data_IF_954059723411
#
_entry.id   IF_954059723411
#
_cell.length_a   1.000
_cell.length_b   1.000
_cell.length_c   1.000
_cell.angle_alpha   90.00
_cell.angle_beta   90.00
_cell.angle_gamma   90.00
#
_symmetry.space_group_name_H-M   'P 1'
#
loop_
_entity.id
_entity.type
_entity.pdbx_description
1 polymer ?
#
# COMPACT_ATOMS: atom_id res chain seq x y z
N UNK A 1 3.95 -5.31 -15.78
CA UNK A 1 4.65 -4.59 -14.56
C UNK A 1 3.97 -4.94 -13.81
N UNK A 2 4.50 -5.20 -12.21
CA UNK A 2 3.72 -5.79 -11.02
C UNK A 2 4.50 -4.58 -9.76
N UNK A 3 3.57 -4.28 -8.78
CA UNK A 3 3.72 -3.54 -7.93
C UNK A 3 4.04 -4.19 -6.93
N UNK A 4 5.04 -4.13 -6.26
CA UNK A 4 5.11 -4.79 -4.57
C UNK A 4 5.34 -3.68 -3.93
N UNK A 5 4.32 -3.91 -2.68
CA UNK A 5 4.48 -3.24 -1.40
C UNK A 5 4.25 -4.09 -0.16
N UNK A 6 5.45 -3.65 0.81
CA UNK A 6 5.29 -4.22 2.31
C UNK A 6 5.45 -2.61 3.37
N UNK A 7 5.04 -3.52 4.32
CA UNK A 7 5.58 -2.63 5.29
C UNK A 7 4.37 -1.33 5.29
N UNK A 8 2.81 -1.44 5.56
CA UNK A 8 1.87 -0.53 5.43
C UNK A 8 1.76 0.10 6.83
N UNK A 9 1.64 -0.87 8.26
CA UNK A 9 1.61 -0.19 9.43
C UNK A 9 0.41 0.87 9.24
N UNK A 10 -0.85 0.56 8.94
CA UNK A 10 -2.24 0.78 9.22
C UNK A 10 -1.75 2.26 8.89
N UNK A 11 -0.71 2.88 7.97
CA UNK A 11 -0.60 3.98 7.08
C UNK A 11 -1.39 4.18 6.18
N UNK A 12 -2.90 4.77 6.17
CA UNK A 12 -4.01 4.98 5.01
C UNK A 12 -3.65 5.84 4.26
N UNK A 13 -3.19 7.03 4.61
CA UNK A 13 -2.74 8.29 3.82
C UNK A 13 -1.91 8.25 2.83
N UNK A 14 -0.77 7.50 3.53
CA UNK A 14 1.00 7.06 2.93
C UNK A 14 0.25 5.40 1.08
N UNK A 15 -0.72 4.67 2.03
CA UNK A 15 -1.21 3.36 1.24
C UNK A 15 -2.01 4.57 0.08
N UNK A 16 -3.09 5.12 0.13
CA UNK A 16 -3.62 5.78 -0.51
C UNK A 16 -2.60 6.36 -1.92
N UNK A 17 -2.05 7.17 -1.44
CA UNK A 17 -0.81 7.87 -2.17
C UNK A 17 -0.05 6.55 -3.50
N UNK A 18 0.16 5.61 -2.88
CA UNK A 18 1.19 4.73 -3.26
C UNK A 18 0.06 4.35 -4.41
N UNK A 19 -1.70 4.02 -4.21
CA UNK A 19 -2.29 3.26 -5.14
C UNK A 19 -2.60 3.90 -6.01
N UNK A 20 -2.59 5.78 -5.77
CA UNK A 20 -2.67 6.63 -6.66
C UNK A 20 -1.31 6.53 -8.21
N UNK A 21 -0.47 6.56 -7.40
CA UNK A 21 0.90 6.43 -8.12
C UNK A 21 1.05 4.73 -8.96
N UNK A 22 0.30 3.62 -8.28
CA UNK A 22 0.04 2.45 -9.38
C UNK A 22 -0.54 2.48 -10.66
N UNK A 23 -2.40 3.52 -9.93
CA UNK A 23 -3.25 3.73 -10.99
C UNK A 23 -2.79 4.52 -11.99
N UNK A 24 -1.91 5.64 -11.88
CA UNK A 24 -1.83 6.73 -12.78
C UNK A 24 -0.47 5.62 -13.34
N UNK A 25 0.35 4.76 -13.35
CA UNK A 25 1.20 4.27 -13.92
C UNK A 25 0.57 2.76 -14.94
N UNK A 26 -1.16 2.50 -14.63
CA UNK A 26 -1.69 1.61 -14.98
C UNK A 26 -0.90 0.12 -15.11
N UNK A 27 -0.60 0.17 -13.42
CA UNK A 27 -0.04 -1.43 -13.44
C UNK A 27 -1.49 -2.28 -12.40
N UNK A 28 -1.76 -3.20 -13.20
CA UNK A 28 -2.93 -4.19 -12.73
C UNK A 28 -2.44 -5.37 -11.90
N UNK A 29 -1.34 -5.29 -11.51
CA UNK A 29 -1.29 -6.44 -10.65
C UNK A 29 -0.20 -6.01 -9.42
N UNK A 30 -0.85 -6.23 -8.10
CA UNK A 30 -0.27 -5.28 -7.05
C UNK A 30 0.12 -6.85 -6.62
N UNK A 31 1.23 -7.14 -5.27
CA UNK A 31 1.56 -7.88 -4.39
C UNK A 31 2.00 -7.03 -3.03
N UNK A 32 0.95 -7.50 -1.92
CA UNK A 32 1.49 -7.40 -0.51
C UNK A 32 2.04 -8.31 -0.11
N UNK A 33 3.61 -7.85 0.61
CA UNK A 33 4.19 -8.90 1.22
C UNK A 33 3.62 -9.29 3.08
N UNK A 34 2.64 -8.31 3.02
CA UNK A 34 2.41 -8.54 4.70
C UNK A 34 2.67 -7.26 6.00
N UNK A 35 2.60 -7.14 7.10
CA UNK A 35 2.69 -6.11 8.07
C UNK A 35 1.96 -4.93 7.31
N UNK A 36 0.82 -5.57 7.10
CA UNK A 36 -0.31 -4.44 7.09
C UNK A 36 -0.81 -3.75 8.53
N UNK A 37 -1.60 -4.26 9.36
CA UNK A 37 -1.47 -3.55 10.57
C UNK A 37 -0.17 -3.75 11.57
N UNK A 38 -0.27 -2.34 12.08
CA UNK A 38 0.69 -2.36 12.92
C UNK A 38 0.30 -0.79 13.78
N UNK A 39 1.62 -0.28 14.45
CA UNK A 39 1.61 0.38 15.62
C UNK A 39 1.44 2.16 14.57
N UNK A 40 0.62 1.82 13.18
CA UNK A 40 0.20 3.50 12.55
C UNK A 40 -1.00 3.73 13.19
N UNK A 41 -1.29 5.20 12.49
CA UNK A 41 -2.41 6.00 12.96
C UNK A 41 -3.86 4.92 12.88
N UNK A 42 -4.05 4.40 11.86
CA UNK A 42 -5.18 3.67 11.97
C UNK A 42 -5.43 2.06 12.30
N UNK A 43 -5.09 2.10 13.50
CA UNK A 43 -5.02 0.27 13.63
C UNK A 43 -6.32 -0.28 14.26
N UNK A 44 -7.45 0.19 13.57
CA UNK A 44 -8.88 -0.03 14.22
C UNK A 44 -9.71 -0.35 13.04
#
# INVERSE_FOLDING_TARGET
MIALISDIHSNIEALQAVFDDIARRSIRRVICLGDVVGYGPNPC
#
